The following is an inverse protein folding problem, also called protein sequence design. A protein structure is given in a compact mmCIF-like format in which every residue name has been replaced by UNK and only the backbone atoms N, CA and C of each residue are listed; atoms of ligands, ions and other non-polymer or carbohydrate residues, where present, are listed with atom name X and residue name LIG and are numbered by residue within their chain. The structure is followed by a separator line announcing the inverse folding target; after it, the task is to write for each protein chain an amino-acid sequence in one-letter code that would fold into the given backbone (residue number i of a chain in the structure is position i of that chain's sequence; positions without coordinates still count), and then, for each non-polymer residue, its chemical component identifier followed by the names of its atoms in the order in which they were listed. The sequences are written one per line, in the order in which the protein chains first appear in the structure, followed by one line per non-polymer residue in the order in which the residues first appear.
data_IF_448017776050
#
_entry.id   IF_448017776050
#
_cell.length_a   1.000
_cell.length_b   1.000
_cell.length_c   1.000
_cell.angle_alpha   90.00
_cell.angle_beta   90.00
_cell.angle_gamma   90.00
#
_symmetry.space_group_name_H-M   'P 1'
#
loop_
_entity.id
_entity.type
_entity.pdbx_description
1 polymer ?
#
# COMPACT_ATOMS: atom_id res chain seq x y z
N UNK A 1 -25.26 23.37 -11.66
CA UNK A 1 -24.32 22.40 -11.25
C UNK A 1 -24.37 22.56 -9.31
N UNK A 2 -24.02 21.49 -9.41
CA UNK A 2 -23.96 21.38 -7.58
C UNK A 2 -22.88 19.85 -7.75
N UNK A 3 -21.45 20.18 -7.63
CA UNK A 3 -20.52 19.45 -8.00
C UNK A 3 -19.59 18.55 -6.45
N UNK A 4 -20.21 19.58 -5.90
CA UNK A 4 -19.59 19.50 -3.99
C UNK A 4 -20.12 18.50 -2.84
N UNK A 5 -20.93 17.70 -3.51
CA UNK A 5 -21.69 17.10 -2.59
C UNK A 5 -20.47 15.74 -1.85
N UNK A 6 -19.80 15.29 -3.05
CA UNK A 6 -18.93 14.16 -2.74
C UNK A 6 -17.44 14.37 -1.82
N UNK A 7 -16.97 15.73 -1.79
CA UNK A 7 -16.17 16.44 -1.44
C UNK A 7 -16.33 16.46 0.67
N UNK A 8 -17.79 16.75 0.89
CA UNK A 8 -18.33 16.57 2.23
C UNK A 8 -17.91 15.35 2.83
N UNK A 9 -18.55 14.03 2.37
CA UNK A 9 -18.81 13.04 2.68
C UNK A 9 -17.46 12.44 3.10
N UNK A 10 -17.29 12.15 5.10
CA UNK A 10 -16.32 11.61 6.00
C UNK A 10 -15.53 10.53 4.83
N UNK A 11 -16.36 9.51 4.70
CA UNK A 11 -15.65 8.40 4.16
C UNK A 11 -14.89 8.31 3.17
N UNK A 12 -15.39 9.51 1.91
CA UNK A 12 -14.35 10.27 0.95
C UNK A 12 -13.31 10.52 1.03
N UNK A 13 -13.48 11.51 2.25
CA UNK A 13 -12.45 12.07 3.04
C UNK A 13 -11.09 11.57 3.43
N UNK A 14 -11.35 10.42 4.26
CA UNK A 14 -10.84 10.12 4.76
C UNK A 14 -10.06 8.54 3.67
N UNK A 15 -10.64 8.08 2.51
CA UNK A 15 -9.98 7.32 1.60
C UNK A 15 -9.53 8.35 0.90
N UNK A 16 -9.58 9.52 0.41
CA UNK A 16 -8.42 10.23 -0.05
C UNK A 16 -7.34 10.62 0.71
N UNK A 17 -7.08 10.79 2.37
CA UNK A 17 -6.16 10.81 2.47
C UNK A 17 -5.49 9.81 2.75
N UNK A 18 -6.06 8.38 2.94
CA UNK A 18 -5.43 6.61 2.44
C UNK A 18 -4.60 6.53 1.05
N UNK A 19 -5.48 6.80 -0.03
CA UNK A 19 -4.51 7.21 -1.10
C UNK A 19 -3.29 8.05 -1.51
N UNK A 20 -3.37 9.42 -0.60
CA UNK A 20 -2.33 10.21 -0.45
C UNK A 20 -1.29 9.52 0.36
N UNK A 21 -1.65 9.00 1.35
CA UNK A 21 -0.86 8.51 2.45
C UNK A 21 0.16 7.37 1.20
N UNK A 22 -0.73 6.32 0.91
CA UNK A 22 -0.26 5.05 0.01
C UNK A 22 0.92 5.83 -1.40
N UNK A 23 0.12 6.76 -1.51
CA UNK A 23 1.41 7.35 -3.12
C UNK A 23 2.55 8.09 -2.79
N UNK A 24 2.55 8.65 -1.06
CA UNK A 24 3.54 9.26 -0.97
C UNK A 24 4.97 7.59 -0.52
N UNK A 25 3.78 7.29 0.49
CA UNK A 25 5.47 5.62 0.75
C UNK A 25 5.45 5.23 -0.51
N UNK A 26 4.52 4.94 -1.43
CA UNK A 26 5.33 3.95 -2.80
C UNK A 26 6.28 4.90 -2.79
N UNK A 27 5.99 6.68 -2.96
CA UNK A 27 6.88 7.32 -3.94
C UNK A 27 8.56 7.29 -3.35
N UNK A 28 8.85 7.45 -1.69
CA UNK A 28 9.53 7.04 -0.69
C UNK A 28 10.11 5.77 -1.16
N UNK A 29 9.73 4.46 -1.25
CA UNK A 29 10.03 3.40 -2.18
C UNK A 29 10.71 3.19 -2.73
N UNK A 30 10.38 3.69 -3.87
CA UNK A 30 10.66 3.54 -5.32
C UNK A 30 11.76 4.56 -5.27
N UNK A 31 12.34 5.63 -4.74
CA UNK A 31 13.42 6.27 -5.02
C UNK A 31 14.32 5.62 -4.15
N UNK A 32 14.24 5.10 -2.89
CA UNK A 32 14.88 4.28 -1.95
C UNK A 32 15.40 3.28 -3.14
N UNK A 33 14.79 2.65 -3.98
CA UNK A 33 14.99 1.17 -4.52
C UNK A 33 15.69 2.26 -6.35
N UNK A 34 15.87 3.35 -6.15
CA UNK A 34 16.32 3.72 -7.55
C UNK A 34 15.39 3.66 -8.99
N UNK A 35 14.11 3.16 -8.46
CA UNK A 35 13.26 2.91 -9.42
C UNK A 35 12.58 3.95 -9.90
N UNK A 36 12.84 4.43 -11.65
CA UNK A 36 11.67 6.01 -12.15
C UNK A 36 10.20 5.38 -11.86
N UNK A 37 9.65 6.13 -11.55
CA UNK A 37 8.26 6.29 -11.50
C UNK A 37 7.53 6.15 -13.11
N UNK A 38 8.63 6.65 -13.88
CA UNK A 38 8.46 6.17 -15.58
C UNK A 38 8.66 4.87 -15.86
N UNK A 39 9.36 4.02 -14.93
CA UNK A 39 9.10 2.46 -15.52
C UNK A 39 7.49 1.77 -15.87
N UNK A 40 7.26 1.57 -16.96
CA UNK A 40 5.87 0.93 -17.71
C UNK A 40 5.90 -0.07 -16.86
N UNK A 41 6.32 -0.85 -16.00
CA UNK A 41 6.45 -2.10 -15.79
C UNK A 41 5.91 -2.20 -14.04
N UNK A 42 6.41 -0.78 -13.74
CA UNK A 42 5.27 -0.18 -12.11
C UNK A 42 4.18 -0.36 -12.28
N UNK A 43 3.07 -0.06 -13.73
CA UNK A 43 1.74 -0.41 -13.52
C UNK A 43 1.18 -1.10 -13.43
N UNK A 44 1.68 -2.15 -13.75
CA UNK A 44 1.42 -3.77 -13.29
C UNK A 44 1.78 -4.30 -11.96
N UNK A 45 2.81 -3.63 -11.50
CA UNK A 45 3.40 -4.38 -9.95
C UNK A 45 2.38 -3.51 -8.95
N UNK A 46 1.95 -2.34 -9.49
CA UNK A 46 0.96 -1.41 -8.56
C UNK A 46 -0.73 -2.32 -8.56
N UNK A 47 -1.30 -2.65 -9.59
CA UNK A 47 -2.51 -3.35 -9.71
C UNK A 47 -2.18 -5.06 -9.15
N UNK A 48 -1.32 -5.53 -8.99
CA UNK A 48 -1.09 -6.49 -8.29
C UNK A 48 -0.86 -6.40 -6.62
N UNK A 49 -0.36 -5.52 -6.66
CA UNK A 49 0.40 -4.90 -5.29
C UNK A 49 -1.36 -4.48 -4.53
N UNK A 50 -2.19 -3.60 -5.51
CA UNK A 50 -3.67 -3.29 -5.21
C UNK A 50 -4.66 -4.23 -4.92
N UNK A 51 -4.48 -5.63 -5.89
CA UNK A 51 -5.44 -6.41 -5.05
C UNK A 51 -4.76 -7.13 -4.26
N UNK A 52 -3.60 -7.46 -3.74
CA UNK A 52 -3.10 -7.94 -2.71
C UNK A 52 -3.70 -7.17 -0.91
N UNK A 53 -3.57 -5.60 -1.43
CA UNK A 53 -4.00 -4.96 -0.32
C UNK A 53 -5.67 -4.57 -0.36
N UNK A 54 -6.64 -4.62 -1.14
CA UNK A 54 -7.70 -5.00 -0.97
C UNK A 54 -8.47 -6.21 -0.20
N UNK A 55 -7.41 -7.41 -0.23
CA UNK A 55 -7.70 -8.71 0.20
C UNK A 55 -7.22 -8.59 2.03
N UNK A 56 -6.18 -7.74 1.62
CA UNK A 56 -5.29 -7.80 3.39
C UNK A 56 -5.85 -6.50 4.28
N UNK A 57 -6.68 -5.35 3.84
CA UNK A 57 -6.40 -4.29 4.74
C UNK A 57 -8.07 -4.54 5.19
N UNK A 58 -9.14 -5.13 4.69
CA UNK A 58 -10.35 -5.73 5.95
C UNK A 58 -9.68 -6.51 6.68
N UNK A 59 -8.75 -7.67 6.69
CA UNK A 59 -8.42 -8.90 7.59
C UNK A 59 -7.31 -7.77 8.93
N UNK A 60 -6.80 -6.55 8.18
CA UNK A 60 -5.75 -5.97 8.46
C UNK A 60 -6.49 -5.21 9.71
N UNK A 61 -7.26 -4.69 9.30
CA UNK A 61 -8.76 -3.54 9.95
C UNK A 61 -9.47 -4.48 11.16
N UNK A 62 -9.43 -5.75 11.06
CA UNK A 62 -10.13 -6.54 12.27
C UNK A 62 -9.15 -6.90 12.81
N UNK A 63 -7.79 -7.27 13.01
CA UNK A 63 -7.15 -6.86 13.83
C UNK A 63 -6.57 -6.15 14.79
N UNK A 64 -7.01 -5.04 13.93
CA UNK A 64 -6.36 -4.16 14.66
C UNK A 64 -5.07 -2.98 14.36
N UNK A 65 -4.21 -3.89 13.11
CA UNK A 65 -3.32 -3.82 12.57
C UNK A 65 -3.16 -2.09 11.62
N UNK A 66 -4.10 -1.79 11.29
CA UNK A 66 -4.87 -0.59 10.24
C UNK A 66 -5.63 0.01 11.06
N UNK A 67 -5.21 1.65 11.68
CA UNK A 67 -6.14 2.26 12.87
C UNK A 67 -5.93 3.85 11.74
N UNK A 68 -5.12 3.97 11.27
CA UNK A 68 -5.26 5.42 10.49
C UNK A 68 -4.62 5.21 8.65
N UNK A 69 -4.46 6.26 8.26
CA UNK A 69 -3.80 6.26 7.27
C UNK A 69 -2.54 5.73 6.95
N UNK A 70 -1.66 5.90 7.69
CA UNK A 70 -0.25 5.80 7.71
C UNK A 70 -0.07 4.30 7.87
N UNK A 71 -0.86 3.38 8.87
CA UNK A 71 -0.76 1.64 8.70
C UNK A 71 -1.21 1.45 7.91
N UNK A 72 -2.63 2.37 6.81
CA UNK A 72 -2.75 1.63 5.81
C UNK A 72 -1.89 1.88 4.44
N UNK A 73 -0.86 3.01 4.71
CA UNK A 73 0.18 3.25 3.74
C UNK A 73 1.01 2.38 4.04
N UNK A 74 1.57 1.67 5.09
CA UNK A 74 2.89 0.90 5.40
C UNK A 74 2.28 -0.77 4.67
N UNK A 75 0.49 -1.03 5.18
CA UNK A 75 0.44 -2.30 4.51
C UNK A 75 0.28 -2.59 3.13
N UNK A 76 -0.06 -1.28 2.29
CA UNK A 76 0.14 -1.69 0.68
C UNK A 76 1.92 -1.63 0.34
N UNK A 77 2.39 -0.90 1.34
CA UNK A 77 3.99 -0.94 1.18
C UNK A 77 4.36 -2.46 0.78
N UNK A 78 4.31 -2.98 1.78
CA UNK A 78 4.26 -4.51 1.95
C UNK A 78 3.80 -5.53 0.76
N UNK A 79 2.52 -5.01 0.28
CA UNK A 79 1.95 -5.81 -0.59
C UNK A 79 3.01 -5.27 -2.37
N UNK A 80 3.44 -4.13 -2.40
CA UNK A 80 4.03 -3.44 -3.11
C UNK A 80 5.78 -4.14 -3.20
N UNK A 81 5.97 -4.36 -2.36
CA UNK A 81 7.59 -5.49 -1.77
C UNK A 81 7.43 -6.41 -2.49
N UNK A 82 6.03 -7.02 -2.12
CA UNK A 82 5.52 -8.66 -2.70
C UNK A 82 5.16 -8.35 -4.16
N UNK A 83 4.08 -8.05 -4.48
CA UNK A 83 4.64 -7.40 -6.07
C UNK A 83 6.28 -7.46 -7.08
N UNK A 84 7.09 -6.69 -5.98
CA UNK A 84 8.05 -6.56 -6.88
C UNK A 84 8.81 -7.70 -6.89
N UNK A 85 9.30 -8.36 -5.51
CA UNK A 85 9.73 -9.58 -5.49
C UNK A 85 9.18 -10.74 -6.37
N UNK A 86 8.23 -10.93 -6.67
CA UNK A 86 7.27 -11.69 -7.39
C UNK A 86 7.92 -12.10 -9.11
N UNK A 87 8.78 -10.59 -9.73
CA UNK A 87 9.91 -10.37 -10.74
C UNK A 87 11.04 -10.51 -10.31
N UNK A 88 11.46 -10.96 -8.96
CA UNK A 88 12.85 -10.85 -8.99
C UNK A 88 13.32 -9.71 -8.31
N UNK A 89 12.40 -8.76 -8.14
CA UNK A 89 12.78 -7.08 -7.13
C UNK A 89 13.26 -7.41 -5.84
N UNK A 90 14.00 -7.65 -5.41
CA UNK A 90 14.23 -7.77 -3.62
C UNK A 90 14.01 -6.09 -2.49
N UNK A 91 13.03 -5.83 -1.83
CA UNK A 91 12.97 -4.79 -1.31
C UNK A 91 13.63 -5.71 0.17
N UNK A 92 14.83 -4.49 0.48
CA UNK A 92 15.16 -4.81 1.94
C UNK A 92 14.60 -4.47 2.77
N UNK A 93 14.74 -5.42 4.53
CA UNK A 93 13.89 -5.65 5.28
C UNK A 93 13.86 -4.16 5.84
N UNK A 94 15.04 -3.44 5.92
CA UNK A 94 15.08 -2.16 6.81
C UNK A 94 14.16 -0.97 6.06
N UNK A 95 13.81 -1.72 4.62
CA UNK A 95 13.46 -0.52 3.97
C UNK A 95 11.44 -0.84 4.44
N UNK A 96 11.28 -1.76 4.63
CA UNK A 96 9.42 -1.80 5.08
C UNK A 96 9.07 -1.21 6.19
N UNK A 97 8.06 -0.04 6.03
CA UNK A 97 7.37 0.32 7.68
C UNK A 97 6.79 -0.67 8.49
N UNK A 98 6.85 -0.86 9.40
CA UNK A 98 6.17 -1.79 10.73
C UNK A 98 6.55 -3.42 10.31
N UNK A 99 7.37 -3.80 9.93
CA UNK A 99 7.77 -5.25 9.41
C UNK A 99 6.82 -6.13 10.73
N UNK A 100 7.47 -5.87 11.52
CA UNK A 100 7.25 -6.72 12.24
C UNK A 100 5.99 -7.30 12.66
N UNK A 101 5.45 -6.16 12.59
CA UNK A 101 3.92 -6.13 12.85
C UNK A 101 2.63 -6.50 11.32
N UNK A 102 3.01 -6.45 10.35
CA UNK A 102 2.71 -6.59 8.97
C UNK A 102 3.38 -7.37 8.34
N UNK A 103 4.62 -7.68 8.43
CA UNK A 103 5.13 -9.23 7.25
C UNK A 103 4.16 -10.49 7.37
N UNK A 104 3.81 -10.87 9.21
CA UNK A 104 3.32 -12.34 9.14
C UNK A 104 1.74 -12.28 8.45
N UNK A 105 1.14 -11.04 8.60
CA UNK A 105 -0.59 -11.17 7.62
C UNK A 105 -0.52 -11.30 6.48
N UNK A 106 0.79 -10.51 6.09
CA UNK A 106 1.32 -10.39 4.04
C UNK A 106 1.12 -12.18 3.89
N UNK A 107 2.60 -12.99 4.92
CA UNK A 107 2.71 -14.20 4.44
C UNK A 107 1.72 -15.18 4.58
N UNK A 108 0.34 -14.67 5.74
CA UNK A 108 -0.67 -15.70 5.58
C UNK A 108 -1.71 -15.69 4.46
N UNK A 109 -1.91 -14.55 4.05
CA UNK A 109 -3.01 -13.82 3.29
C UNK A 109 -2.19 -14.62 1.14
N UNK A 110 -0.69 -15.32 1.19
CA UNK A 110 -0.43 -15.75 0.18
C UNK A 110 0.08 -17.33 0.32
N UNK A 111 -0.06 -17.51 1.34
CA UNK A 111 -0.19 -19.12 2.22
C UNK A 111 -1.44 -19.72 1.59
#
# INVERSE_FOLDING_TARGET
MNGDSWGIDPHVRYMRKVFSSMEKAQRELLDDLGITLLDERLRRFREIALALFEKAWPVAMQRGLTRDEGDAASLYVHCLSRALASRGIQVPNDKLPDRERIAPLIKEILA
#
